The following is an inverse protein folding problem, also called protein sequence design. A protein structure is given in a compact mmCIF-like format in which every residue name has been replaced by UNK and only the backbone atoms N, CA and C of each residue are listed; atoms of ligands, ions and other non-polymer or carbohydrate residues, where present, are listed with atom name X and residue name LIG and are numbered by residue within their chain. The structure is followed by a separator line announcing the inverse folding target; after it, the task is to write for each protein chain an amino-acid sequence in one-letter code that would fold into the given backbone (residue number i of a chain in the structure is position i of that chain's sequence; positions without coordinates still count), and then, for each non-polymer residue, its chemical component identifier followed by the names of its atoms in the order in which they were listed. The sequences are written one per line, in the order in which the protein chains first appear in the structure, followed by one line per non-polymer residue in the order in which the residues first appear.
data_IF_221295282545
#
_entry.id   IF_221295282545
#
_cell.length_a   1.000
_cell.length_b   1.000
_cell.length_c   1.000
_cell.angle_alpha   90.00
_cell.angle_beta   90.00
_cell.angle_gamma   90.00
#
_symmetry.space_group_name_H-M   'P 1'
#
loop_
_entity.id
_entity.type
_entity.pdbx_description
1 polymer ?
#
# COMPACT_ATOMS: atom_id res chain seq x y z
N UNK A 1 -23.80 4.23 16.22
CA UNK A 1 -25.53 4.17 15.36
C UNK A 1 -23.68 3.55 14.27
N UNK A 2 -24.68 2.43 14.28
CA UNK A 2 -24.14 1.84 12.70
C UNK A 2 -24.15 2.35 11.24
N UNK A 3 -23.08 2.75 10.71
CA UNK A 3 -22.98 3.92 9.61
C UNK A 3 -23.49 2.42 8.36
N UNK A 4 -23.95 3.11 7.36
CA UNK A 4 -24.42 2.48 6.41
C UNK A 4 -22.85 1.49 5.54
N UNK A 5 -22.97 0.48 5.67
CA UNK A 5 -22.29 -0.83 5.26
C UNK A 5 -21.33 -0.02 3.94
N UNK A 6 -19.81 -0.18 3.85
CA UNK A 6 -19.04 0.40 3.11
C UNK A 6 -18.69 -0.66 1.92
N UNK A 7 -19.33 -0.91 0.94
CA UNK A 7 -19.03 -1.46 -0.22
C UNK A 7 -17.15 -1.78 -0.97
N UNK A 8 -16.80 -2.91 -1.67
CA UNK A 8 -15.87 -2.98 -1.94
C UNK A 8 -16.11 -2.35 -3.34
N UNK A 9 -14.62 -1.87 -3.79
CA UNK A 9 -14.64 -1.33 -5.19
C UNK A 9 -13.74 -2.04 -5.97
N UNK A 10 -13.59 -2.46 -7.06
CA UNK A 10 -12.96 -2.76 -8.26
C UNK A 10 -12.86 -1.51 -9.12
N UNK A 11 -11.80 -1.80 -10.07
CA UNK A 11 -11.72 -0.77 -11.84
C UNK A 11 -13.01 -1.07 -12.35
N UNK A 12 -13.15 0.57 -13.05
CA UNK A 12 -13.97 -0.16 -14.17
C UNK A 12 -13.97 -0.93 -15.59
N UNK A 13 -12.92 -0.38 -15.45
CA UNK A 13 -11.72 -1.16 -16.75
C UNK A 13 -10.82 -1.19 -16.68
N UNK A 14 -10.11 -1.59 -17.37
CA UNK A 14 -8.55 -2.07 -17.66
C UNK A 14 -8.03 -0.78 -18.24
N UNK A 15 -6.78 -0.28 -17.44
CA UNK A 15 -5.92 0.74 -17.86
C UNK A 15 -4.28 0.81 -17.33
N UNK A 16 -3.44 1.02 -18.11
CA UNK A 16 -2.26 0.55 -18.14
C UNK A 16 -0.98 1.60 -18.39
N UNK A 17 -0.04 1.27 -18.35
CA UNK A 17 1.28 2.35 -18.80
C UNK A 17 2.71 1.91 -18.76
N UNK A 18 3.32 1.63 -19.54
CA UNK A 18 5.07 1.11 -19.70
C UNK A 18 5.60 2.16 -19.04
N UNK A 19 6.95 2.01 -18.65
CA UNK A 19 8.03 2.52 -18.38
C UNK A 19 9.31 1.42 -18.38
N UNK A 20 10.77 2.18 -17.34
CA UNK A 20 11.59 1.13 -16.80
C UNK A 20 11.13 1.25 -15.64
N UNK A 21 11.90 -0.03 -14.60
CA UNK A 21 11.60 -0.32 -13.25
C UNK A 21 12.87 -0.01 -12.67
N UNK A 22 12.76 0.41 -11.50
CA UNK A 22 13.72 1.47 -10.64
C UNK A 22 14.93 0.69 -10.30
N UNK A 23 14.87 -0.70 -9.73
CA UNK A 23 15.66 -1.85 -9.42
C UNK A 23 16.99 -2.45 -10.64
N UNK A 24 15.89 -3.38 -11.24
CA UNK A 24 16.17 -3.89 -12.17
C UNK A 24 16.47 -3.21 -13.74
N UNK A 25 15.64 -1.79 -13.57
CA UNK A 25 15.91 -1.32 -15.12
C UNK A 25 15.78 -1.80 -16.36
N UNK A 26 14.52 -2.79 -16.23
CA UNK A 26 13.94 -3.67 -17.18
C UNK A 26 12.88 -3.16 -17.84
N UNK A 27 12.35 -2.76 -19.14
CA UNK A 27 11.42 -2.18 -19.74
C UNK A 27 10.50 -3.15 -19.00
N UNK A 28 9.03 -2.15 -18.60
CA UNK A 28 7.73 -3.64 -18.08
C UNK A 28 6.52 -2.60 -19.04
N UNK A 29 5.95 -3.42 -19.20
CA UNK A 29 4.26 -2.59 -18.84
C UNK A 29 3.47 -3.28 -18.05
N UNK A 30 2.51 -2.40 -17.10
CA UNK A 30 1.95 -2.72 -16.26
C UNK A 30 0.31 -2.41 -16.44
N UNK A 31 -0.14 -3.27 -16.28
CA UNK A 31 -2.15 -3.06 -17.08
C UNK A 31 -2.61 -3.25 -15.55
N UNK A 32 -3.23 -2.64 -14.82
CA UNK A 32 -5.16 -2.59 -14.32
C UNK A 32 -6.03 -3.29 -14.65
N UNK A 33 -6.33 -4.49 -14.20
CA UNK A 33 -7.79 -5.13 -14.50
C UNK A 33 -8.99 -5.04 -13.08
N UNK A 34 -9.98 -5.11 -13.62
CA UNK A 34 -11.11 -4.97 -12.85
C UNK A 34 -11.16 -6.43 -12.00
N UNK A 35 -11.29 -6.56 -11.04
CA UNK A 35 -11.38 -8.34 -10.45
C UNK A 35 -12.85 -8.68 -9.45
N UNK A 36 -13.08 -10.03 -9.58
CA UNK A 36 -14.40 -10.08 -8.84
C UNK A 36 -14.22 -9.41 -7.28
N UNK A 37 -15.25 -9.46 -6.45
CA UNK A 37 -15.29 -9.14 -5.02
C UNK A 37 -14.89 -10.48 -4.17
N UNK A 38 -13.99 -10.03 -2.82
CA UNK A 38 -12.98 -10.78 -2.09
C UNK A 38 -11.68 -11.26 -2.81
N UNK A 39 -11.73 -10.48 -4.39
CA UNK A 39 -10.30 -11.22 -4.79
C UNK A 39 -8.98 -10.36 -4.42
N UNK A 40 -9.31 -9.31 -3.65
CA UNK A 40 -7.91 -8.62 -3.27
C UNK A 40 -6.91 -8.10 -4.47
N UNK A 41 -6.12 -7.35 -4.34
CA UNK A 41 -4.98 -7.43 -5.02
C UNK A 41 -4.31 -8.51 -5.63
N UNK A 42 -3.78 -8.69 -6.40
CA UNK A 42 -2.88 -10.16 -6.99
C UNK A 42 -2.30 -9.71 -8.07
N UNK A 43 -0.90 -10.01 -8.04
CA UNK A 43 0.33 -9.75 -9.24
C UNK A 43 0.13 -10.75 -10.41
N UNK A 44 0.05 -10.60 -11.34
CA UNK A 44 0.25 -11.34 -12.75
C UNK A 44 0.91 -11.55 -13.42
N UNK A 45 2.24 -12.22 -13.68
CA UNK A 45 3.28 -12.11 -14.54
C UNK A 45 3.04 -12.80 -15.85
N UNK A 46 2.96 -11.91 -16.78
CA UNK A 46 2.74 -12.38 -18.16
C UNK A 46 4.18 -13.04 -18.42
N UNK A 47 5.03 -12.48 -18.39
CA UNK A 47 6.08 -13.02 -19.14
C UNK A 47 6.63 -14.43 -18.71
N UNK A 48 6.02 -15.11 -17.80
CA UNK A 48 6.77 -16.51 -17.21
C UNK A 48 5.49 -17.40 -17.43
N UNK A 49 5.84 -18.49 -18.05
CA UNK A 49 4.63 -19.59 -18.64
C UNK A 49 3.78 -19.94 -17.48
N UNK A 50 2.55 -20.36 -17.94
CA UNK A 50 1.16 -20.37 -17.22
C UNK A 50 0.95 -19.17 -16.25
N UNK A 51 1.41 -17.63 -16.61
CA UNK A 51 1.07 -16.52 -16.30
C UNK A 51 0.78 -16.37 -15.31
N UNK A 52 1.74 -16.96 -13.83
CA UNK A 52 0.85 -17.75 -12.39
C UNK A 52 1.18 -15.48 -11.79
N UNK A 53 -0.08 -16.03 -10.72
CA UNK A 53 -0.43 -14.87 -10.38
C UNK A 53 0.23 -15.24 -8.25
N UNK A 54 0.19 -13.64 -7.73
CA UNK A 54 0.64 -13.87 -6.39
C UNK A 54 -0.34 -13.07 -5.65
N UNK A 55 -0.88 -13.53 -4.64
CA UNK A 55 -1.51 -12.32 -3.49
C UNK A 55 -0.71 -11.02 -2.85
N UNK A 56 -0.97 -10.18 -3.11
CA UNK A 56 -0.50 -8.87 -2.54
C UNK A 56 -0.69 -9.42 -0.90
N UNK A 57 0.01 -9.74 -0.32
CA UNK A 57 -0.50 -10.40 1.10
C UNK A 57 1.18 -10.35 1.88
N UNK A 58 0.88 -10.08 3.27
CA UNK A 58 1.95 -10.25 4.23
C UNK A 58 2.67 -11.45 4.27
N UNK A 59 1.39 -12.84 3.72
CA UNK A 59 2.06 -14.54 3.96
C UNK A 59 3.18 -14.14 2.94
N UNK A 60 2.89 -13.39 2.12
CA UNK A 60 4.01 -13.66 0.74
C UNK A 60 4.80 -12.27 0.30
N UNK A 61 5.24 -11.61 1.34
CA UNK A 61 6.06 -10.92 1.93
C UNK A 61 7.64 -11.25 1.91
N UNK A 62 8.68 -11.04 0.98
CA UNK A 62 9.76 -11.44 0.90
C UNK A 62 10.32 -10.37 1.02
N UNK A 63 11.30 -9.77 2.07
CA UNK A 63 11.95 -8.27 2.04
C UNK A 63 13.37 -8.37 1.19
N UNK A 64 13.53 -7.20 0.21
CA UNK A 64 14.72 -7.13 -0.19
C UNK A 64 15.39 -5.88 0.29
N UNK A 65 16.58 -5.41 -0.25
CA UNK A 65 16.65 -4.19 0.90
C UNK A 65 16.32 -2.93 -0.08
N UNK A 66 15.53 -2.27 0.91
CA UNK A 66 15.07 -0.80 0.61
C UNK A 66 13.60 -1.09 -0.48
N UNK A 67 13.23 -1.97 -0.39
CA UNK A 67 11.73 -2.09 -0.88
C UNK A 67 11.31 -3.40 -0.74
N UNK A 68 9.81 -3.19 -0.87
CA UNK A 68 9.25 -4.07 -0.45
C UNK A 68 8.50 -5.40 -1.71
N UNK A 69 8.82 -6.61 -1.54
CA UNK A 69 8.99 -7.30 -2.64
C UNK A 69 7.95 -8.66 -2.00
N UNK A 70 7.34 -9.28 -3.07
CA UNK A 70 6.49 -10.41 -2.37
C UNK A 70 7.15 -11.32 -3.81
N UNK A 71 6.65 -12.80 -3.03
CA UNK A 71 7.02 -14.09 -4.22
C UNK A 71 6.58 -15.14 -3.33
N UNK A 72 5.92 -16.33 -4.07
CA UNK A 72 5.72 -17.04 -3.83
C UNK A 72 6.21 -18.31 -4.95
N UNK A 73 7.09 -19.31 -4.14
CA UNK A 73 7.84 -20.25 -5.22
C UNK A 73 8.51 -19.79 -5.76
N UNK A 74 9.17 -20.22 -7.26
CA UNK A 74 10.15 -19.30 -7.78
C UNK A 74 9.70 -17.76 -8.03
N UNK A 75 8.55 -17.25 -8.23
CA UNK A 75 8.29 -15.59 -8.37
C UNK A 75 8.48 -14.69 -7.54
N UNK A 76 8.81 -13.64 -8.28
CA UNK A 76 8.99 -12.48 -7.42
C UNK A 76 8.26 -11.28 -7.94
N UNK A 77 8.03 -10.37 -7.32
CA UNK A 77 7.54 -8.83 -7.69
C UNK A 77 8.17 -7.79 -6.63
N UNK A 78 8.96 -7.22 -7.33
CA UNK A 78 9.75 -5.96 -6.58
C UNK A 78 9.41 -5.24 -6.41
N UNK A 79 9.61 -4.10 -5.20
CA UNK A 79 8.83 -2.62 -5.48
C UNK A 79 7.49 -2.56 -5.48
N UNK A 80 7.09 -3.02 -4.72
CA UNK A 80 5.05 -2.46 -4.97
C UNK A 80 4.17 -2.35 -4.19
N UNK A 81 4.98 -1.37 -3.56
CA UNK A 81 4.73 -0.54 -2.37
C UNK A 81 3.99 0.89 -2.93
N UNK A 82 4.51 1.15 -4.62
CA UNK A 82 3.85 2.73 -5.15
C UNK A 82 2.86 1.92 -5.65
N UNK A 83 1.87 1.42 -5.89
CA UNK A 83 1.30 0.28 -6.92
C UNK A 83 0.30 0.14 -5.78
N UNK A 84 0.43 -1.18 -4.61
CA UNK A 84 -0.19 -1.05 -3.54
C UNK A 84 -0.94 0.67 -2.85
N UNK A 85 0.02 1.57 -2.75
CA UNK A 85 -0.19 2.64 -1.57
C UNK A 85 -1.26 3.59 -2.96
N UNK A 86 -1.15 3.55 -4.10
CA UNK A 86 -2.42 4.19 -5.12
C UNK A 86 -3.57 3.27 -5.10
N UNK A 87 -3.60 1.91 -5.32
CA UNK A 87 -4.94 1.48 -5.20
C UNK A 87 -5.58 1.26 -3.95
N UNK A 88 -5.08 0.91 -2.74
CA UNK A 88 -5.32 1.02 -1.75
C UNK A 88 -6.01 2.43 -0.85
N UNK A 89 -5.27 3.87 -1.40
CA UNK A 89 -5.88 5.09 -1.16
C UNK A 89 -6.82 5.51 -2.13
N UNK A 90 -6.60 5.05 -3.21
CA UNK A 90 -7.66 5.51 -4.34
C UNK A 90 -8.94 4.73 -3.97
N UNK A 91 -8.97 3.99 -2.90
CA UNK A 91 -10.09 2.73 -2.55
C UNK A 91 -10.42 1.74 -3.51
N UNK A 92 -9.52 1.20 -4.38
CA UNK A 92 -9.51 0.05 -4.92
C UNK A 92 -9.42 -0.86 -4.22
N UNK A 93 -10.46 -2.22 -3.74
CA UNK A 93 -10.26 -3.28 -2.78
C UNK A 93 -9.63 -4.51 -3.84
N UNK A 94 -10.40 -4.67 -4.99
CA UNK A 94 -10.12 -5.86 -5.71
C UNK A 94 -9.53 -5.23 -7.06
N UNK A 95 -8.27 -5.73 -7.55
CA UNK A 95 -7.77 -5.50 -9.10
C UNK A 95 -6.83 -6.91 -9.01
N UNK A 96 -6.52 -7.04 -10.62
CA UNK A 96 -5.44 -7.93 -11.03
C UNK A 96 -4.59 -6.79 -11.83
N UNK A 97 -2.73 -6.70 -11.20
CA UNK A 97 -2.22 -6.24 -12.02
C UNK A 97 -1.17 -6.67 -12.30
N UNK A 98 -1.36 -6.86 -14.03
CA UNK A 98 -1.12 -7.47 -14.58
C UNK A 98 0.91 -7.05 -15.72
N UNK A 99 1.71 -7.63 -15.38
CA UNK A 99 3.30 -7.09 -15.89
C UNK A 99 3.95 -7.93 -16.20
N UNK A 100 4.68 -7.77 -17.26
CA UNK A 100 5.38 -8.49 -18.16
C UNK A 100 7.08 -8.40 -17.59
N UNK A 101 7.29 -7.84 -16.59
CA UNK A 101 8.49 -7.77 -15.93
C UNK A 101 8.53 -8.33 -14.32
N UNK A 102 9.58 -8.55 -13.25
CA UNK A 102 9.52 -8.98 -12.13
C UNK A 102 9.22 -7.50 -11.05
N UNK A 103 9.31 -6.53 -11.54
CA UNK A 103 9.30 -4.97 -10.86
C UNK A 103 8.59 -4.01 -11.56
N UNK A 104 7.42 -3.33 -10.87
CA UNK A 104 6.68 -2.44 -11.39
C UNK A 104 7.40 -1.43 -12.21
N UNK A 105 6.77 -0.59 -12.97
CA UNK A 105 7.12 0.85 -13.94
C UNK A 105 7.70 1.92 -12.52
N UNK A 106 8.56 2.39 -12.19
CA UNK A 106 8.81 3.47 -11.47
C UNK A 106 8.09 5.14 -11.77
N UNK A 107 8.16 4.90 -13.33
CA UNK A 107 7.31 6.59 -13.38
C UNK A 107 8.64 7.38 -13.04
N UNK A 108 7.80 8.23 -12.41
CA UNK A 108 8.90 9.43 -12.17
C UNK A 108 9.02 9.34 -10.53
N UNK A 109 9.22 7.98 -10.22
CA UNK A 109 9.49 8.07 -8.48
C UNK A 109 8.35 8.05 -8.09
N UNK A 110 7.27 8.56 -7.88
CA UNK A 110 6.27 8.72 -7.43
C UNK A 110 4.84 7.90 -7.73
N UNK A 111 4.01 7.86 -6.87
CA UNK A 111 2.74 6.93 -7.12
C UNK A 111 1.63 7.45 -8.24
N UNK A 112 1.81 8.80 -8.91
CA UNK A 112 1.16 9.42 -9.81
C UNK A 112 0.59 9.05 -10.96
N UNK A 113 1.44 8.29 -11.51
CA UNK A 113 1.33 7.85 -12.83
C UNK A 113 0.55 6.44 -12.40
N UNK A 114 0.48 5.74 -11.55
CA UNK A 114 -0.47 4.51 -10.77
C UNK A 114 -2.14 5.46 -10.66
N UNK A 115 -2.17 6.27 -9.80
CA UNK A 115 -3.28 7.28 -9.83
C UNK A 115 -3.74 7.67 -11.07
N UNK A 116 -3.12 8.44 -12.03
CA UNK A 116 -3.88 8.41 -13.22
C UNK A 116 -3.87 7.32 -13.84
N UNK A 117 -3.73 6.22 -14.10
CA UNK A 117 -4.31 5.32 -14.33
C UNK A 117 -5.00 4.44 -13.77
N UNK A 118 -5.16 4.53 -12.47
CA UNK A 118 -7.09 4.23 -11.84
C UNK A 118 -7.72 5.30 -12.07
N UNK A 119 -7.60 6.59 -12.36
CA UNK A 119 -8.49 7.61 -12.29
C UNK A 119 -9.25 7.26 -14.11
N UNK A 120 -8.21 6.97 -14.92
CA UNK A 120 -8.07 6.93 -16.42
C UNK A 120 -9.17 5.57 -16.63
N UNK A 121 -8.83 4.36 -15.74
CA UNK A 121 -9.66 2.96 -15.33
C UNK A 121 -11.13 3.24 -15.20
N UNK A 122 -11.39 4.15 -14.03
CA UNK A 122 -12.53 4.53 -13.01
C UNK A 122 -12.78 3.48 -11.61
N UNK A 123 -12.99 3.97 -10.82
CA UNK A 123 -13.55 3.16 -9.90
C UNK A 123 -15.37 2.47 -9.58
N UNK A 124 -15.61 1.57 -9.85
CA UNK A 124 -17.28 1.22 -9.37
C UNK A 124 -16.98 -0.17 -8.12
N UNK A 125 -18.24 0.31 -7.48
CA UNK A 125 -18.69 -0.44 -6.55
C UNK A 125 -18.73 -2.02 -6.40
N UNK A 126 -18.86 -2.64 -5.57
CA UNK A 126 -19.28 -4.26 -5.74
C UNK A 126 -20.37 -4.34 -4.15
N UNK A 127 -21.15 -5.45 -4.60
CA UNK A 127 -21.91 -5.86 -3.41
C UNK A 127 -21.44 -6.55 -2.82
N UNK A 128 -20.22 -6.21 -1.95
CA UNK A 128 -19.49 -7.05 -1.07
C UNK A 128 -19.45 -5.86 0.04
N UNK A 129 -19.43 -6.61 1.29
CA UNK A 129 -18.70 -5.23 2.61
C UNK A 129 -17.47 -5.02 2.62
N UNK A 130 -16.94 -4.05 2.38
CA UNK A 130 -15.26 -3.59 2.81
C UNK A 130 -14.86 -4.36 3.72
N UNK A 131 -14.03 -5.10 3.95
CA UNK A 131 -13.17 -5.35 5.11
C UNK A 131 -12.49 -4.31 6.07
N UNK A 132 -12.86 -3.70 7.03
CA UNK A 132 -11.78 -2.81 8.09
C UNK A 132 -10.93 -3.86 9.00
N UNK A 133 -9.73 -3.45 9.61
CA UNK A 133 -9.12 -3.55 11.15
C UNK A 133 -9.57 -2.37 11.89
N UNK A 134 -10.02 -2.34 12.73
CA UNK A 134 -10.48 -1.19 13.58
C UNK A 134 -10.02 -1.71 14.53
N UNK A 135 -8.54 -0.62 14.96
CA UNK A 135 -7.60 -0.59 15.83
C UNK A 135 -8.66 -0.32 17.53
N UNK A 136 -8.89 -1.47 18.38
CA UNK A 136 -9.20 -1.79 19.69
C UNK A 136 -7.94 -1.17 20.53
N UNK A 137 -6.80 -1.05 20.76
CA UNK A 137 -5.50 -1.46 21.68
C UNK A 137 -4.78 -0.73 20.32
N UNK A 138 -3.55 0.11 21.74
CA UNK A 138 -2.43 0.62 20.82
C UNK A 138 -1.29 -0.41 20.17
N UNK A 139 -0.94 -0.79 19.31
CA UNK A 139 0.56 -1.29 18.50
C UNK A 139 1.51 -0.50 18.82
N UNK A 140 2.37 -1.26 18.99
CA UNK A 140 4.29 -0.53 19.19
C UNK A 140 4.89 -1.73 18.52
N UNK A 141 5.67 -1.00 17.26
CA UNK A 141 6.77 -1.75 17.03
C UNK A 141 8.24 -0.60 16.80
N UNK A 142 9.05 -1.23 17.65
CA UNK A 142 10.72 -0.42 17.67
C UNK A 142 11.92 -1.11 17.15
N UNK A 143 12.51 -0.37 16.43
CA UNK A 143 13.83 -1.55 15.86
C UNK A 143 14.43 -1.17 16.69
N UNK A 144 15.87 -2.12 16.42
CA UNK A 144 17.36 -1.41 16.74
C UNK A 144 18.15 -0.03 15.82
N UNK A 145 17.31 0.21 15.03
CA UNK A 145 17.96 1.32 13.80
C UNK A 145 17.20 2.63 14.53
N UNK A 146 16.22 2.65 14.96
CA UNK A 146 15.48 3.87 15.93
C UNK A 146 14.15 4.19 15.13
N UNK A 147 13.80 3.11 14.45
CA UNK A 147 12.07 3.36 14.05
C UNK A 147 11.54 3.28 14.76
N UNK A 148 10.37 3.77 15.16
CA UNK A 148 9.20 3.79 16.01
C UNK A 148 8.34 3.65 15.15
N UNK A 149 7.10 2.98 15.25
CA UNK A 149 5.38 3.19 15.01
C UNK A 149 5.01 2.58 16.21
N UNK A 150 3.67 3.30 16.14
CA UNK A 150 2.72 3.70 16.98
C UNK A 150 1.15 3.38 16.80
N UNK A 151 0.61 2.69 16.49
CA UNK A 151 -0.97 2.43 15.67
C UNK A 151 -1.85 2.52 17.25
N UNK A 152 -2.46 3.89 17.37
CA UNK A 152 -3.73 4.02 18.52
C UNK A 152 -4.83 3.99 17.46
N UNK A 153 -6.00 3.69 18.29
CA UNK A 153 -7.58 3.63 18.20
C UNK A 153 -7.96 5.00 17.97
N UNK A 154 -8.43 5.46 16.49
CA UNK A 154 -9.59 6.38 16.16
C UNK A 154 -10.16 5.84 15.28
N UNK A 155 -11.54 6.33 15.10
CA UNK A 155 -12.50 6.50 14.49
C UNK A 155 -13.25 7.16 13.48
N UNK A 156 -12.23 7.70 12.83
CA UNK A 156 -12.23 8.92 11.82
C UNK A 156 -11.56 8.49 10.37
N UNK A 157 -11.68 7.34 10.62
CA UNK A 157 -10.77 5.92 9.56
C UNK A 157 -9.40 6.11 9.28
N UNK A 158 -8.02 6.12 8.42
CA UNK A 158 -7.24 6.26 8.90
C UNK A 158 -6.10 7.56 8.66
N UNK A 159 -5.47 7.75 10.00
CA UNK A 159 -4.69 8.89 9.75
C UNK A 159 -2.95 8.33 9.87
N UNK A 160 -2.11 9.15 9.48
CA UNK A 160 -0.99 8.81 9.83
C UNK A 160 -0.27 10.44 9.97
N UNK A 161 0.46 9.85 11.22
CA UNK A 161 1.47 11.31 11.46
C UNK A 161 2.52 10.47 11.56
N UNK A 162 3.98 11.45 9.99
CA UNK A 162 5.18 10.71 10.15
C UNK A 162 5.89 11.57 10.71
N UNK A 163 7.19 11.43 10.87
CA UNK A 163 8.88 11.66 10.90
C UNK A 163 9.69 11.18 10.21
N UNK A 164 10.20 11.84 8.89
CA UNK A 164 11.26 11.54 8.40
C UNK A 164 12.28 12.16 9.23
N UNK A 165 13.69 11.32 9.39
CA UNK A 165 14.92 12.02 9.64
C UNK A 165 15.81 11.03 9.10
N UNK A 166 16.76 11.62 7.97
CA UNK A 166 17.96 11.48 7.68
C UNK A 166 19.08 11.33 8.51
N UNK A 167 20.37 10.72 7.52
CA UNK A 167 21.16 10.82 8.22
C UNK A 167 22.13 12.06 9.54
N UNK A 168 22.19 12.12 10.68
CA UNK A 168 22.67 13.03 11.08
C UNK A 168 21.42 13.97 11.76
N UNK A 169 20.00 13.45 11.73
CA UNK A 169 18.98 14.53 11.52
C UNK A 169 18.69 15.49 10.29
N UNK A 170 19.47 15.71 9.47
CA UNK A 170 19.62 16.06 8.27
C UNK A 170 17.91 15.47 7.47
N UNK A 171 17.17 17.04 6.80
CA UNK A 171 16.30 16.96 6.34
C UNK A 171 14.44 16.18 7.20
N UNK A 172 15.37 16.74 8.20
CA UNK A 172 13.68 16.24 9.71
C UNK A 172 12.63 16.92 8.79
N UNK A 173 11.75 16.35 8.79
CA UNK A 173 10.70 16.63 8.42
C UNK A 173 8.98 15.73 8.82
N UNK A 174 8.10 16.39 8.61
CA UNK A 174 6.89 16.19 9.70
C UNK A 174 5.74 16.38 8.79
N UNK A 175 4.91 15.49 8.93
CA UNK A 175 3.06 15.71 8.17
C UNK A 175 2.73 15.04 9.04
N UNK A 176 1.08 15.22 9.25
CA UNK A 176 -0.12 14.58 10.17
C UNK A 176 -0.86 14.49 8.73
N UNK A 177 -1.65 13.87 8.17
CA UNK A 177 -2.43 13.61 7.35
C UNK A 177 -3.26 12.30 7.67
N UNK A 178 -4.96 12.70 6.99
CA UNK A 178 -5.82 11.91 6.46
C UNK A 178 -5.88 10.97 5.58
N UNK A 179 -5.92 9.23 5.38
CA UNK A 179 -5.82 8.74 4.11
C UNK A 179 -7.02 8.67 3.55
N UNK A 180 -7.66 9.53 2.63
CA UNK A 180 -8.74 9.48 2.01
C UNK A 180 -7.95 9.99 0.32
N UNK A 181 -9.06 9.43 -0.80
CA UNK A 181 -8.67 9.59 -2.10
C UNK A 181 -8.02 10.86 -2.53
N UNK A 182 -9.03 12.44 -2.18
CA UNK A 182 -8.60 13.00 -2.69
C UNK A 182 -7.46 13.89 -1.71
N UNK A 183 -7.10 13.65 -0.86
CA UNK A 183 -5.27 14.18 -0.20
C UNK A 183 -4.53 13.07 -0.75
N UNK A 184 -4.80 12.03 -0.45
CA UNK A 184 -4.03 11.21 -1.22
C UNK A 184 -3.29 11.67 -2.79
N UNK A 185 -4.33 11.91 -3.15
CA UNK A 185 -3.95 12.14 -5.17
C UNK A 185 -3.20 13.29 -4.95
N UNK A 186 -3.83 14.15 -4.16
CA UNK A 186 -3.10 15.86 -3.96
C UNK A 186 -2.48 15.68 -3.57
N UNK A 187 -1.81 15.10 -2.52
CA UNK A 187 -0.71 15.71 -1.30
C UNK A 187 0.77 14.51 -1.10
N UNK A 188 0.12 13.10 -1.31
CA UNK A 188 0.98 12.09 -1.08
C UNK A 188 1.25 11.70 -2.20
N UNK A 189 0.53 11.19 -3.43
CA UNK A 189 0.80 10.44 -4.93
C UNK A 189 2.06 11.27 -5.70
N UNK A 190 1.87 12.63 -5.54
CA UNK A 190 3.35 13.27 -6.57
C UNK A 190 4.85 13.13 -5.83
N UNK A 191 4.97 12.73 -4.15
CA UNK A 191 5.89 12.68 -3.90
C UNK A 191 6.79 11.46 -4.43
N UNK A 192 8.15 12.73 -4.40
CA UNK A 192 8.93 11.30 -5.50
C UNK A 192 9.83 10.54 -4.48
N UNK A 193 10.84 9.06 -4.84
CA UNK A 193 11.24 8.92 -4.08
C UNK A 193 12.76 9.47 -4.04
N UNK A 194 13.39 8.81 -2.82
CA UNK A 194 14.99 9.63 -3.19
C UNK A 194 15.29 8.71 -2.06
N UNK A 195 17.05 9.04 -2.31
CA UNK A 195 18.47 8.16 -1.90
C UNK A 195 19.25 9.26 -1.35
N UNK A 196 20.24 8.90 -0.69
CA UNK A 196 21.38 9.39 -0.16
C UNK A 196 22.11 9.35 -0.56
N UNK A 197 23.37 10.04 -1.52
CA UNK A 197 24.37 9.75 -2.41
C UNK A 197 25.10 9.04 -2.00
N UNK A 198 25.10 9.07 -0.21
CA UNK A 198 26.76 8.12 0.32
C UNK A 198 25.99 6.32 0.03
N UNK A 199 24.89 6.18 -0.60
CA UNK A 199 23.45 5.15 -0.51
C UNK A 199 24.06 4.26 -1.85
N UNK A 200 24.37 5.39 -2.71
CA UNK A 200 24.42 4.82 -4.08
C UNK A 200 25.49 3.90 -4.76
N UNK A 201 26.68 3.66 -4.49
CA UNK A 201 27.43 3.17 -4.60
C UNK A 201 27.28 1.55 -4.45
N UNK A 202 26.52 1.46 -2.92
CA UNK A 202 26.31 0.37 -2.33
C UNK A 202 25.11 -0.52 -3.19
N UNK A 203 24.42 0.23 -3.30
CA UNK A 203 22.92 -0.33 -4.11
C UNK A 203 23.84 -1.11 -5.62
N UNK A 204 24.66 0.11 -6.17
CA UNK A 204 25.11 -0.37 -7.28
C UNK A 204 25.89 -1.61 -7.49
N UNK A 205 26.53 -1.65 -6.62
CA UNK A 205 27.59 -3.06 -6.15
C UNK A 205 26.35 -4.43 -6.17
N UNK A 206 25.25 -3.94 -5.17
CA UNK A 206 24.45 -5.25 -4.90
C UNK A 206 23.03 -5.28 -6.08
N UNK A 207 23.80 -4.91 -7.21
CA UNK A 207 23.06 -4.83 -8.95
C UNK A 207 21.59 -4.30 -8.56
N UNK A 208 22.00 -3.33 -7.77
CA UNK A 208 20.20 -2.24 -7.70
C UNK A 208 20.21 -0.86 -8.39
N UNK A 209 19.13 -0.39 -8.15
CA UNK A 209 19.08 1.03 -8.95
C UNK A 209 19.50 1.13 -10.30
N UNK A 210 19.29 0.29 -10.84
CA UNK A 210 19.89 -0.02 -12.41
C UNK A 210 19.11 1.04 -13.82
N UNK A 211 18.00 1.04 -12.91
CA UNK A 211 17.15 2.34 -14.06
C UNK A 211 16.76 3.47 -12.93
N UNK A 212 17.52 3.39 -12.13
CA UNK A 212 17.61 5.00 -11.35
C UNK A 212 18.04 6.23 -11.85
N UNK A 213 17.43 7.40 -12.55
CA UNK A 213 17.76 8.31 -12.57
C UNK A 213 17.71 9.98 -11.62
N UNK A 214 18.16 10.88 -11.91
CA UNK A 214 17.30 12.16 -11.45
C UNK A 214 16.29 12.43 -12.36
N UNK A 215 15.51 11.49 -13.53
CA UNK A 215 14.22 12.07 -13.73
C UNK A 215 12.84 11.30 -13.12
N UNK A 216 13.44 10.07 -12.05
CA UNK A 216 12.91 9.19 -11.46
C UNK A 216 13.04 9.24 -9.70
N UNK A 217 13.81 9.66 -9.32
CA UNK A 217 14.71 9.88 -7.83
C UNK A 217 15.26 10.93 -7.41
N UNK A 218 14.61 11.61 -6.15
CA UNK A 218 15.64 12.76 -5.70
C UNK A 218 16.67 11.98 -5.19
N UNK A 219 17.96 12.66 -5.51
CA UNK A 219 19.36 12.08 -5.08
C UNK A 219 19.81 13.68 -4.02
N UNK A 220 20.44 12.82 -2.89
CA UNK A 220 19.96 13.60 -1.52
C UNK A 220 22.09 13.63 -0.94
N UNK A 221 22.77 14.87 -1.22
CA UNK A 221 24.13 14.69 -0.92
C UNK A 221 24.62 15.76 0.21
N UNK A 222 25.48 15.86 1.77
CA UNK A 222 24.83 16.87 2.32
C UNK A 222 23.53 17.68 2.82
N UNK A 223 24.01 19.03 2.80
CA UNK A 223 22.48 19.57 2.19
C UNK A 223 22.16 20.12 0.80
N UNK A 224 22.56 19.13 0.22
CA UNK A 224 22.35 19.29 -1.65
C UNK A 224 21.17 18.71 -1.66
N UNK A 225 20.02 18.94 -2.55
CA UNK A 225 18.66 18.31 -3.67
C UNK A 225 19.26 18.31 -4.54
N UNK A 226 19.41 16.93 -5.35
CA UNK A 226 20.43 16.74 -6.55
C UNK A 226 18.63 16.19 -7.57
N UNK A 227 17.97 16.88 -8.73
CA UNK A 227 17.01 16.71 -8.86
C UNK A 227 16.10 16.73 -10.33
N UNK A 228 15.77 16.61 -11.15
CA UNK A 228 15.75 16.69 -12.88
C UNK A 228 14.77 18.24 -12.36
N UNK A 229 13.81 18.50 -11.78
CA UNK A 229 13.48 19.08 -11.61
C UNK A 229 13.25 19.80 -9.85
N UNK A 230 12.83 21.07 -9.20
CA UNK A 230 12.42 21.54 -8.23
C UNK A 230 12.03 20.24 -6.98
N UNK A 231 12.25 20.42 -5.71
CA UNK A 231 10.75 19.68 -4.99
C UNK A 231 9.63 19.88 -5.49
N UNK A 232 8.71 18.70 -5.49
CA UNK A 232 7.52 19.47 -5.57
C UNK A 232 6.87 19.87 -4.27
N UNK A 233 6.81 19.37 -3.28
CA UNK A 233 6.58 19.94 -1.61
C UNK A 233 7.92 19.99 -0.67
N UNK A 234 7.46 21.32 0.22
CA UNK A 234 8.95 21.44 0.89
C UNK A 234 9.44 20.04 1.80
N UNK A 235 7.83 19.61 2.22
CA UNK A 235 8.08 18.11 2.98
C UNK A 235 8.40 16.75 1.78
N UNK A 236 8.72 16.78 1.10
CA UNK A 236 8.47 15.93 -0.29
C UNK A 236 8.76 14.37 0.21
N UNK A 237 9.95 14.22 1.43
CA UNK A 237 10.84 13.08 1.61
C UNK A 237 9.30 12.41 2.83
N UNK A 238 8.92 13.30 3.74
CA UNK A 238 7.92 12.54 4.36
C UNK A 238 6.66 12.22 3.91
N UNK A 239 6.22 13.33 2.79
CA UNK A 239 5.16 12.35 2.00
C UNK A 239 5.67 11.54 1.36
N UNK A 240 7.10 10.87 0.85
CA UNK A 240 7.00 9.53 0.68
C UNK A 240 6.75 8.23 1.11
N UNK A 241 7.85 8.74 2.66
CA UNK A 241 7.44 8.55 3.60
C UNK A 241 6.07 7.46 4.14
N UNK A 242 5.07 8.94 4.15
CA UNK A 242 3.94 8.20 4.15
C UNK A 242 3.56 7.24 2.91
N UNK A 243 3.50 7.67 1.61
CA UNK A 243 3.22 6.81 0.09
C UNK A 243 3.96 5.69 1.04
N UNK A 244 4.77 4.87 0.89
CA UNK A 244 5.80 3.76 1.47
C UNK A 244 5.04 3.01 2.59
N UNK A 245 4.74 3.62 3.84
CA UNK A 245 3.89 3.38 4.60
C UNK A 245 2.17 2.95 4.32
N UNK A 246 1.35 3.41 2.93
CA UNK A 246 0.01 2.70 2.82
C UNK A 246 0.62 1.88 2.26
N UNK A 247 1.11 1.61 1.01
CA UNK A 247 1.94 0.85 0.45
C UNK A 247 1.93 -0.81 1.13
N UNK A 248 3.03 -0.42 1.87
CA UNK A 248 3.45 -1.73 2.75
C UNK A 248 2.10 -2.15 3.65
N UNK A 249 1.66 -1.14 4.36
CA UNK A 249 0.16 -1.67 5.50
C UNK A 249 -0.66 -2.01 4.41
N UNK A 250 -1.06 -1.70 2.78
CA UNK A 250 -2.12 -2.97 2.18
C UNK A 250 -1.34 -4.22 2.06
N UNK A 251 -0.60 -4.72 2.49
CA UNK A 251 -0.26 -6.14 2.58
C UNK A 251 -1.68 -6.59 3.43
N UNK A 252 -1.80 -6.27 4.41
CA UNK A 252 -2.48 -6.42 5.57
C UNK A 252 -3.91 -7.22 4.94
N UNK A 253 -4.19 -6.71 3.52
CA UNK A 253 -5.16 -6.85 2.82
C UNK A 253 -7.18 -6.73 3.26
N UNK A 254 -6.62 -5.98 4.11
CA UNK A 254 -8.31 -4.92 4.49
C UNK A 254 -7.42 -3.27 4.82
N UNK A 255 -8.74 -2.66 4.74
CA UNK A 255 -8.50 -1.18 5.46
C UNK A 255 -8.36 -1.02 7.14
N UNK A 256 -7.50 -0.15 6.85
CA UNK A 256 -7.24 0.37 8.88
C UNK A 256 -7.70 1.42 9.10
N UNK A 257 -8.39 1.37 10.25
CA UNK A 257 -8.99 2.11 10.94
C UNK A 257 -8.40 2.88 12.23
N UNK A 258 -8.00 3.88 12.50
CA UNK A 258 -6.79 4.21 13.69
C UNK A 258 -5.76 5.23 13.26
N UNK A 259 -4.89 5.97 14.05
CA UNK A 259 -3.85 6.51 13.80
C UNK A 259 -2.53 6.38 14.19
N UNK A 260 -1.52 5.94 12.88
CA UNK A 260 -0.31 5.89 12.48
C UNK A 260 0.57 6.70 13.15
N UNK A 261 1.25 6.85 13.78
CA UNK A 261 2.39 7.58 14.32
C UNK A 261 3.43 7.03 14.17
N UNK A 262 4.48 7.24 13.06
CA UNK A 262 5.43 6.91 12.72
C UNK A 262 6.56 8.01 12.70
N UNK A 263 7.96 7.41 13.27
CA UNK A 263 9.32 8.12 13.85
C UNK A 263 10.31 7.51 12.76
N UNK A 264 10.85 7.42 11.90
CA UNK A 264 12.41 6.93 10.67
C UNK A 264 11.68 6.16 10.30
N UNK A 265 10.19 5.72 9.52
CA UNK A 265 9.83 4.47 9.00
C UNK A 265 10.68 4.17 7.81
N UNK A 266 10.00 3.02 7.81
CA UNK A 266 10.81 1.90 6.76
C UNK A 266 10.43 0.70 6.53
N UNK A 267 10.30 -0.47 5.34
CA UNK A 267 9.84 -1.13 4.99
C UNK A 267 9.51 -2.59 6.26
N UNK A 268 10.83 -2.57 6.37
CA UNK A 268 11.11 -3.22 7.12
C UNK A 268 9.95 -3.23 8.83
N UNK A 269 10.04 -1.72 9.87
CA UNK A 269 9.36 -1.46 10.80
C UNK A 269 8.03 -1.88 9.81
N UNK A 270 7.92 -1.37 8.65
CA UNK A 270 6.27 -0.92 8.60
C UNK A 270 5.77 -2.30 8.32
N UNK A 271 6.38 -3.16 7.45
CA UNK A 271 6.55 -5.10 7.56
C UNK A 271 6.31 -5.97 8.89
N UNK A 272 7.03 -5.44 9.63
CA UNK A 272 6.84 -6.02 10.94
C UNK A 272 5.63 -5.30 11.47
N UNK A 273 4.85 -3.80 11.75
CA UNK A 273 3.63 -3.34 12.13
C UNK A 273 2.37 -4.31 11.25
N UNK A 274 2.67 -4.62 9.79
CA UNK A 274 1.18 -5.38 9.11
C UNK A 274 1.40 -6.87 9.41
N UNK A 275 3.03 -7.48 9.36
CA UNK A 275 2.78 -8.65 10.62
C UNK A 275 1.28 -8.56 11.73
N UNK A 276 1.69 -7.84 12.86
CA UNK A 276 1.39 -7.59 13.73
C UNK A 276 -0.29 -7.58 13.70
N UNK A 277 -0.77 -6.55 12.85
CA UNK A 277 -2.02 -5.97 12.32
C UNK A 277 -2.68 -7.57 11.59
N UNK A 278 -1.82 -8.11 10.63
CA UNK A 278 -2.54 -9.19 10.13
C UNK A 278 -3.06 -10.29 11.29
N UNK A 279 -1.73 -10.80 11.89
CA UNK A 279 -1.56 -11.76 13.14
C UNK A 279 -3.06 -11.73 13.94
N UNK A 280 -3.31 -9.99 14.76
CA UNK A 280 -4.45 -9.44 15.48
C UNK A 280 -5.93 -9.75 14.79
N UNK A 281 -5.74 -9.80 13.42
CA UNK A 281 -6.92 -9.99 12.56
C UNK A 281 -7.47 -11.02 12.66
N UNK A 282 -6.36 -12.12 12.31
CA UNK A 282 -7.14 -13.46 12.31
C UNK A 282 -6.94 -13.99 13.38
N UNK A 283 -6.74 -13.75 14.72
CA UNK A 283 -6.95 -13.77 15.95
C UNK A 283 -8.33 -13.76 16.36
N UNK A 284 -8.52 -12.20 15.88
CA UNK A 284 -9.96 -11.88 16.31
C UNK A 284 -11.32 -12.30 15.64
N UNK A 285 -10.88 -13.26 14.16
CA UNK A 285 -11.57 -13.39 13.05
C UNK A 285 -12.06 -15.05 13.60
N UNK A 286 -10.82 -15.66 14.52
CA UNK A 286 -11.10 -16.88 14.97
C UNK A 286 -11.79 -16.78 16.39
N UNK A 287 -12.01 -15.81 16.70
CA UNK A 287 -13.31 -15.75 18.36
C UNK A 287 -13.97 -15.41 17.97
N UNK A 288 -14.65 -14.26 16.71
CA UNK A 288 -15.94 -14.79 16.10
C UNK A 288 -16.77 -15.92 15.94
N UNK A 289 -17.48 -16.37 16.50
CA UNK A 289 -18.47 -17.89 16.81
C UNK A 289 -19.15 -16.62 15.42
N UNK A 290 -19.26 -17.52 14.32
CA UNK A 290 -20.59 -17.60 13.30
C UNK A 290 -21.90 -17.32 14.73
N UNK A 291 -22.78 -16.39 14.17
CA UNK A 291 -23.68 -16.05 14.86
C UNK A 291 -24.85 -16.74 13.83
N UNK A 292 -24.80 -18.11 14.17
CA UNK A 292 -26.18 -18.76 13.55
C UNK A 292 -27.54 -18.07 13.68
N UNK A 293 -27.83 -17.19 12.75
CA UNK A 293 -29.00 -16.74 12.67
C UNK A 293 -29.97 -17.52 12.22
N UNK A 294 -30.81 -18.51 13.57
CA UNK A 294 -31.52 -19.15 12.84
C UNK A 294 -32.39 -18.79 11.67
N UNK A 295 -32.99 -19.43 10.42
CA UNK A 295 -33.86 -18.97 9.80
C UNK A 295 -34.89 -19.87 10.60
N UNK A 296 -35.74 -18.64 10.87
CA UNK A 296 -36.99 -18.84 11.60
C UNK A 296 -38.12 -19.78 10.52
N UNK A 297 -38.40 -20.54 10.73
CA UNK A 297 -39.53 -21.00 10.34
C UNK A 297 -40.59 -20.40 10.70
N UNK A 298 -41.41 -20.06 9.95
CA UNK A 298 -43.02 -19.49 10.02
C UNK A 298 -43.27 -18.64 11.18
N UNK A 299 -43.03 -17.21 10.74
CA UNK A 299 -44.32 -16.22 11.61
C UNK A 299 -45.44 -16.76 11.72
N UNK A 300 -45.95 -17.21 13.05
CA UNK A 300 -47.27 -17.50 13.06
C UNK A 300 -47.75 -16.60 13.25
N UNK A 301 -48.98 -16.35 12.04
CA UNK A 301 -49.82 -15.50 11.73
C UNK A 301 -50.81 -15.51 12.53
N UNK A 302 -50.71 -13.88 12.96
CA UNK A 302 -51.46 -13.85 13.92
C UNK A 302 -53.26 -13.81 13.94
N UNK A 303 -53.40 -13.55 12.74
CA UNK A 303 -54.78 -14.49 12.73
C UNK A 303 -55.41 -15.42 13.13
N UNK A 304 -54.51 -16.65 13.62
CA UNK A 304 -55.13 -18.09 13.99
C UNK A 304 -55.27 -17.51 16.05
N UNK A 305 -55.28 -16.41 16.63
CA UNK A 305 -55.62 -16.18 17.93
C UNK A 305 -56.94 -15.80 18.29
N UNK A 306 -57.70 -15.54 17.51
CA UNK A 306 -59.30 -14.98 17.84
C UNK A 306 -60.12 -15.98 16.93
N UNK A 307 -60.56 -17.41 17.72
CA UNK A 307 -61.58 -18.36 18.15
C UNK A 307 -62.03 -19.10 19.63
#
# INVERSE_FOLDING_TARGET
MAGAPEFQHTLSKSAGFSGTSLHTGEKVSLKLHPAPADHGIKFKRKDLPDEPTIDAKIDNLKMVERATTIGEGSMRVHTVEHVLAALSAMGVDNAIVEMDANEPPIGDGSAKAYVDVIKRAGVSAQEAPRKFFHVREPMHIETKTGAMLVLLPDNNGMRISCTQAGPNNRFTQFMSTDIVPELFEREIAPARTFVYYEEVESLMEKNLIKGGSLENAVVVRGDAVLSKEPLRFQDEFVRHKILDIIGDLALVGCRIRGHLIAVKPGHAANAELARAIAKEQSRREALTVPRIVPKGNGGLDSEEIMQ
#
